data_IF_558515906780
#
_entry.id   IF_558515906780
#
_cell.length_a   1.000
_cell.length_b   1.000
_cell.length_c   1.000
_cell.angle_alpha   90.00
_cell.angle_beta   90.00
_cell.angle_gamma   90.00
#
_symmetry.space_group_name_H-M   'P 1'
#
loop_
_entity.id
_entity.type
_entity.pdbx_description
1 polymer ?
#
# COMPACT_ATOMS: atom_id res chain seq x y z
N UNK A 1 4.89 10.83 -14.74
CA UNK A 1 4.23 9.92 -13.63
C UNK A 1 2.95 9.42 -14.02
N UNK A 2 2.69 8.50 -13.55
CA UNK A 2 1.36 8.13 -14.23
C UNK A 2 0.72 8.25 -12.89
N UNK A 3 -0.53 9.18 -12.63
CA UNK A 3 -1.49 9.44 -12.10
C UNK A 3 -1.79 8.11 -11.28
N UNK A 4 -1.42 8.06 -9.78
CA UNK A 4 -1.77 6.56 -9.11
C UNK A 4 -3.50 6.74 -8.99
N UNK A 5 -4.12 6.15 -9.59
CA UNK A 5 -6.08 5.73 -9.89
C UNK A 5 -6.07 4.45 -8.75
N UNK A 6 -7.54 4.81 -8.28
CA UNK A 6 -7.70 3.65 -7.76
C UNK A 6 -7.67 2.46 -8.76
N UNK A 7 -7.70 2.38 -9.99
CA UNK A 7 -8.08 0.92 -10.77
C UNK A 7 -6.60 1.08 -10.87
N UNK A 8 -5.61 1.49 -11.04
CA UNK A 8 -4.13 0.99 -10.85
C UNK A 8 -3.53 0.08 -9.67
N UNK A 9 -4.24 1.08 -8.64
CA UNK A 9 -3.56 0.28 -7.06
C UNK A 9 -4.44 -0.66 -7.09
N UNK A 10 -5.99 -0.89 -7.27
CA UNK A 10 -6.53 -2.35 -7.45
C UNK A 10 -5.92 -3.20 -8.46
N UNK A 11 -5.32 -2.97 -9.50
CA UNK A 11 -4.80 -3.75 -10.30
C UNK A 11 -3.56 -4.32 -9.66
N UNK A 12 -2.96 -3.65 -9.33
CA UNK A 12 -1.36 -4.08 -8.71
C UNK A 12 -2.36 -5.38 -7.84
N UNK A 13 -2.99 -4.85 -6.93
CA UNK A 13 -3.50 -5.51 -5.79
C UNK A 13 -3.45 -6.90 -6.57
N UNK A 14 -4.47 -7.09 -7.34
CA UNK A 14 -4.81 -8.19 -7.80
C UNK A 14 -3.83 -9.10 -8.46
N UNK A 15 -2.07 -8.37 -9.00
CA UNK A 15 -1.51 -8.70 -9.48
C UNK A 15 -0.84 -9.52 -8.76
N UNK A 16 -0.37 -9.15 -6.94
CA UNK A 16 0.59 -9.33 -6.17
C UNK A 16 -0.62 -10.95 -5.41
N UNK A 17 -1.79 -10.49 -5.55
CA UNK A 17 -2.86 -11.63 -5.20
C UNK A 17 -2.60 -12.88 -6.43
N UNK A 18 -2.21 -12.62 -6.92
CA UNK A 18 -1.58 -13.73 -7.77
C UNK A 18 -0.45 -14.43 -8.17
N UNK A 19 0.55 -13.36 -7.73
CA UNK A 19 1.68 -14.04 -7.55
C UNK A 19 2.47 -14.83 -7.01
N UNK A 20 2.93 -15.72 -7.18
CA UNK A 20 3.45 -16.90 -6.82
C UNK A 20 4.51 -17.05 -5.68
N UNK A 21 4.91 -15.86 -5.99
CA UNK A 21 6.28 -15.11 -4.64
C UNK A 21 5.66 -14.58 -3.71
N UNK A 22 4.16 -13.89 -3.95
CA UNK A 22 3.90 -13.32 -2.39
C UNK A 22 3.51 -14.20 -1.62
N UNK A 23 4.03 -13.96 -0.41
CA UNK A 23 4.13 -14.35 1.29
C UNK A 23 2.47 -14.74 1.00
N UNK A 24 2.30 -15.78 2.23
CA UNK A 24 0.96 -16.09 2.65
C UNK A 24 0.16 -14.82 3.44
N UNK A 25 0.93 -14.98 4.22
CA UNK A 25 0.46 -13.06 5.36
C UNK A 25 0.65 -11.88 4.58
N UNK A 26 0.81 -11.65 3.51
CA UNK A 26 1.28 -10.54 2.30
C UNK A 26 -0.29 -10.30 1.85
N UNK A 27 -0.42 -12.17 1.69
CA UNK A 27 -1.69 -12.18 0.18
C UNK A 27 -2.81 -11.77 1.09
N UNK A 28 -2.98 -12.31 2.44
CA UNK A 28 -3.92 -11.98 3.40
C UNK A 28 -4.26 -10.92 3.61
N UNK A 29 -3.10 -9.94 3.58
CA UNK A 29 -3.53 -8.29 3.43
C UNK A 29 -3.94 -7.86 2.36
N UNK A 30 -3.40 -8.40 1.35
CA UNK A 30 -4.21 -8.18 0.44
C UNK A 30 -5.91 -7.85 -0.12
N UNK A 31 -5.68 -9.67 0.23
CA UNK A 31 -6.70 -10.21 -0.08
C UNK A 31 -8.00 -9.53 0.76
N UNK A 32 -7.75 -8.57 2.21
CA UNK A 32 -8.82 -8.44 3.14
C UNK A 32 -9.41 -7.17 2.30
N UNK A 33 -8.19 -5.99 1.84
CA UNK A 33 -8.31 -4.82 1.46
C UNK A 33 -9.51 -4.83 0.37
N UNK A 34 -9.13 -5.83 -0.92
CA UNK A 34 -9.58 -5.99 -2.13
C UNK A 34 -11.27 -6.58 -1.59
N UNK A 35 -11.30 -7.16 -0.36
CA UNK A 35 -12.98 -7.71 0.09
C UNK A 35 -13.94 -6.12 0.80
N UNK A 36 -12.65 -5.54 1.37
CA UNK A 36 -13.00 -4.27 1.86
C UNK A 36 -13.70 -3.03 1.07
N UNK A 37 -13.05 -2.74 -0.29
CA UNK A 37 -13.03 -1.86 -1.94
C UNK A 37 -14.33 -2.91 -2.57
N UNK A 38 -14.67 -3.96 -2.60
CA UNK A 38 -15.80 -4.72 -3.01
C UNK A 38 -17.15 -4.69 -2.20
N UNK A 39 -17.17 -4.61 -0.82
CA UNK A 39 -18.17 -4.45 0.12
C UNK A 39 -18.55 -2.86 0.15
N UNK A 40 -17.82 -2.14 -0.84
CA UNK A 40 -18.07 -0.50 -0.95
C UNK A 40 -17.44 0.40 0.24
N UNK A 41 -16.94 -0.37 1.03
CA UNK A 41 -16.01 0.77 1.65
C UNK A 41 -14.99 1.60 1.05
N UNK A 42 -14.97 2.83 1.96
CA UNK A 42 -13.60 3.85 1.41
C UNK A 42 -12.59 3.63 1.04
N UNK A 43 -12.23 3.87 -0.14
CA UNK A 43 -11.31 3.52 -0.83
C UNK A 43 -9.81 4.25 0.23
N UNK A 44 -9.62 5.27 0.48
CA UNK A 44 -8.07 5.87 0.94
C UNK A 44 -8.49 5.34 2.23
N UNK A 45 -9.24 5.11 3.01
CA UNK A 45 -9.23 4.47 4.28
C UNK A 45 -8.53 3.66 4.37
N UNK A 46 -9.20 2.51 3.66
CA UNK A 46 -8.32 1.23 3.56
C UNK A 46 -7.48 0.90 2.75
N UNK A 47 -6.64 2.11 1.99
CA UNK A 47 -5.29 2.05 1.61
C UNK A 47 -4.22 2.50 2.52
N UNK A 48 -4.99 3.67 3.05
CA UNK A 48 -3.77 3.86 4.87
C UNK A 48 -4.41 2.64 5.78
N UNK A 49 -5.05 1.66 6.25
CA UNK A 49 -5.03 0.44 6.66
C UNK A 49 -4.30 -0.71 5.86
N UNK A 50 -4.27 -0.69 4.90
CA UNK A 50 -3.48 -1.96 3.88
C UNK A 50 -1.73 -1.07 4.69
N UNK A 51 -1.42 -0.09 4.01
CA UNK A 51 0.05 0.74 4.08
C UNK A 51 0.27 0.03 5.68
N UNK A 52 -0.58 0.31 6.73
CA UNK A 52 -0.18 0.23 8.22
C UNK A 52 0.09 -1.38 8.56
N UNK A 53 -0.88 -2.26 7.84
CA UNK A 53 -0.67 -3.66 7.89
C UNK A 53 0.48 -4.23 7.18
N UNK A 54 1.10 -3.64 5.94
CA UNK A 54 2.28 -3.87 5.38
C UNK A 54 3.72 -3.14 5.91
N UNK A 55 3.29 -2.01 7.07
CA UNK A 55 4.30 -1.76 7.61
C UNK A 55 4.51 -2.94 8.68
N UNK A 56 3.18 -3.62 9.48
CA UNK A 56 3.19 -4.73 10.86
C UNK A 56 4.34 -5.55 10.01
N UNK A 57 3.91 -5.93 8.79
CA UNK A 57 4.53 -7.42 8.39
C UNK A 57 6.10 -7.26 8.66
N UNK A 58 6.32 -5.84 7.92
CA UNK A 58 7.82 -5.73 7.30
C UNK A 58 8.63 -5.18 8.65
N UNK A 59 7.79 -4.77 10.10
CA UNK A 59 8.76 -4.81 11.05
C UNK A 59 8.51 -6.36 12.01
N UNK A 60 7.61 -7.02 11.78
CA UNK A 60 7.39 -8.37 12.30
C UNK A 60 8.75 -9.52 11.37
N UNK A 61 9.17 -8.68 10.09
CA UNK A 61 9.82 -9.93 8.77
C UNK A 61 11.26 -9.31 9.39
N UNK A 62 11.51 -7.66 9.94
CA UNK A 62 12.56 -7.53 10.42
C UNK A 62 13.15 -8.01 11.75
N UNK A 63 12.40 -8.91 12.55
CA UNK A 63 12.30 -9.52 13.58
C UNK A 63 12.94 -10.79 13.67
N UNK A 64 12.31 -11.44 12.86
CA UNK A 64 12.50 -12.68 11.83
C UNK A 64 13.41 -12.95 11.31
N UNK A 65 14.60 -11.97 10.97
CA UNK A 65 15.57 -11.60 10.61
C UNK A 65 15.43 -12.48 8.61
N UNK A 66 13.85 -12.06 8.14
CA UNK A 66 13.33 -12.28 6.74
C UNK A 66 13.01 -11.00 5.97
N UNK A 67 12.48 -11.30 5.10
CA UNK A 67 12.22 -9.97 3.97
C UNK A 67 10.95 -9.85 3.34
N UNK A 68 10.33 -9.05 3.11
CA UNK A 68 9.03 -8.60 2.37
C UNK A 68 9.71 -9.51 0.84
N UNK A 69 7.91 -10.07 0.28
CA UNK A 69 8.10 -10.01 -0.94
C UNK A 69 8.51 -9.05 -1.80
N UNK A 70 9.11 -9.19 -3.01
CA UNK A 70 9.48 -7.53 -4.02
C UNK A 70 8.53 -6.96 -4.29
N UNK A 71 7.45 -7.69 -5.27
CA UNK A 71 6.43 -6.98 -5.43
C UNK A 71 5.57 -6.28 -4.88
N UNK A 72 5.71 -6.91 -3.29
CA UNK A 72 5.23 -6.38 -2.34
C UNK A 72 5.80 -5.08 -1.39
N UNK A 73 7.22 -5.17 -1.78
CA UNK A 73 7.51 -4.29 -0.93
C UNK A 73 7.78 -3.12 -1.65
N UNK A 74 7.67 -3.28 -3.17
CA UNK A 74 7.60 -1.76 -4.11
C UNK A 74 6.36 -1.33 -4.09
N UNK A 75 5.39 -2.43 -3.63
CA UNK A 75 4.07 -1.90 -3.72
C UNK A 75 3.89 -0.98 -2.48
N UNK A 76 4.40 -1.59 -1.58
CA UNK A 76 3.83 -0.76 -0.37
C UNK A 76 4.77 0.65 -0.23
N UNK A 77 5.89 1.28 -0.77
CA UNK A 77 6.98 2.19 -1.38
C UNK A 77 5.68 3.16 -2.06
N UNK A 78 5.14 2.30 -3.02
CA UNK A 78 4.20 3.37 -3.64
C UNK A 78 3.66 3.79 -3.01
N UNK A 79 2.17 3.09 -2.27
CA UNK A 79 1.31 3.28 -1.39
C UNK A 79 1.64 4.46 -0.14
N UNK A 80 2.61 4.14 0.41
CA UNK A 80 2.76 4.56 1.42
C UNK A 80 3.43 6.39 1.13
N UNK A 81 4.26 6.53 -0.21
CA UNK A 81 4.42 7.69 -0.85
C UNK A 81 3.04 8.75 -0.81
N UNK A 82 1.88 7.76 -1.55
CA UNK A 82 0.59 8.48 -1.89
C UNK A 82 -0.45 8.45 -0.54
N UNK A 83 0.13 8.36 0.29
CA UNK A 83 -0.56 8.03 1.84
C UNK A 83 0.26 9.16 2.78
N UNK A 84 1.56 9.44 2.40
CA UNK A 84 1.88 10.81 3.30
C UNK A 84 1.71 11.60 2.41
N UNK A 85 1.83 12.01 0.86
CA UNK A 85 1.01 12.93 -0.08
C UNK A 85 0.25 13.55 0.73
N UNK A 86 -0.78 12.87 0.56
CA UNK A 86 -2.38 13.01 0.91
C UNK A 86 -2.48 13.34 2.55
N UNK A 87 -1.76 12.75 3.18
CA UNK A 87 -1.93 13.21 4.83
C UNK A 87 -1.01 14.74 5.28
N UNK A 88 -0.20 15.19 3.98
CA UNK A 88 0.58 16.06 4.55
C UNK A 88 -0.52 17.27 3.23
N UNK A 89 -1.33 17.05 2.34
CA UNK A 89 -2.05 17.87 1.65
C UNK A 89 -3.10 18.05 2.77
N UNK A 90 -4.39 16.73 3.09
CA UNK A 90 -4.88 17.00 4.67
C UNK A 90 -4.52 17.77 5.76
N UNK A 91 -3.32 18.23 6.07
CA UNK A 91 -2.62 18.93 6.98
C UNK A 91 -2.38 20.25 6.65
N UNK A 92 -2.62 20.64 5.46
CA UNK A 92 -1.80 22.15 5.03
C UNK A 92 -0.83 22.15 5.25
N UNK A 93 0.29 21.21 4.98
CA UNK A 93 1.63 20.60 4.82
C UNK A 93 2.21 20.53 3.83
N UNK A 94 1.21 20.82 2.67
CA UNK A 94 1.49 21.03 0.72
C UNK A 94 2.63 21.76 1.09
N UNK A 95 3.68 21.23 0.87
CA UNK A 95 5.47 21.51 0.85
C UNK A 95 5.70 22.74 -0.23
N UNK A 96 5.68 24.10 0.52
CA UNK A 96 6.38 24.87 -0.88
C UNK A 96 7.65 24.33 -0.85
N UNK A 97 7.28 23.49 -2.06
CA UNK A 97 8.67 22.66 -2.62
C UNK A 97 8.49 21.91 -4.31
N UNK A 98 8.65 24.13 -4.27
CA UNK A 98 9.24 24.06 -5.39
C UNK A 98 9.68 25.49 -5.69
N UNK A 99 10.84 25.57 -5.50
CA UNK A 99 12.00 26.56 -6.43
C UNK A 99 13.43 26.20 -5.80
N UNK A 100 14.37 25.28 -6.86
CA UNK A 100 15.73 25.62 -7.37
C UNK A 100 16.13 24.42 -7.86
#
# INVERSE_FOLDING_TARGET
>A
MSQITKEYIMDQVYNLILNVETKENEREALINFKNEIEAGKEFERNLMKLAESLREISVKNISEKTTMSIGVREFYKNISSYGQLKKNFGRGLAVSGFMF
#
